data_IF_391066241311
#
_entry.id   IF_391066241311
#
_cell.length_a   1.000
_cell.length_b   1.000
_cell.length_c   1.000
_cell.angle_alpha   90.00
_cell.angle_beta   90.00
_cell.angle_gamma   90.00
#
_symmetry.space_group_name_H-M   'P 1'
#
loop_
_entity.id
_entity.type
_entity.pdbx_description
1 polymer ?
#
# COMPACT_ATOMS: atom_id res chain seq x y z
N UNK A 1 13.99 -0.89 -12.46
CA UNK A 1 13.94 -0.72 -11.17
C UNK A 1 11.91 -0.90 -10.95
N UNK A 2 11.95 -1.26 -9.61
CA UNK A 2 10.13 -1.76 -9.72
C UNK A 2 9.54 -0.14 -9.50
N UNK A 3 8.35 0.38 -9.88
CA UNK A 3 7.80 1.57 -10.38
C UNK A 3 6.81 2.04 -8.81
N UNK A 4 7.31 1.25 -7.53
CA UNK A 4 6.07 0.71 -6.55
C UNK A 4 5.34 2.13 -6.20
N UNK A 5 6.30 3.47 -5.93
CA UNK A 5 5.14 4.43 -6.17
C UNK A 5 3.79 4.60 -6.99
N UNK A 6 4.39 4.83 -7.96
CA UNK A 6 3.41 5.29 -9.50
C UNK A 6 2.38 3.31 -9.35
N UNK A 7 2.59 2.33 -8.88
CA UNK A 7 1.71 1.32 -8.85
C UNK A 7 0.80 1.67 -7.44
N UNK A 8 1.25 1.87 -6.15
CA UNK A 8 0.05 2.53 -5.44
C UNK A 8 -0.80 3.39 -5.55
N UNK A 9 -0.20 4.32 -6.35
CA UNK A 9 -0.77 5.57 -6.49
C UNK A 9 -2.09 5.31 -8.04
N UNK A 10 -1.84 4.51 -8.84
CA UNK A 10 -2.49 3.98 -9.01
C UNK A 10 -4.22 3.20 -9.49
N UNK A 11 -3.46 2.24 -8.13
CA UNK A 11 -4.25 1.39 -7.19
C UNK A 11 -5.45 2.03 -6.48
N UNK A 12 -4.74 3.29 -5.93
CA UNK A 12 -5.44 4.13 -5.27
C UNK A 12 -6.51 5.22 -5.93
N UNK A 13 -6.25 5.07 -7.01
CA UNK A 13 -6.97 6.25 -8.29
C UNK A 13 -7.79 5.44 -8.86
N UNK A 14 -7.70 4.03 -9.18
CA UNK A 14 -8.97 2.67 -9.39
C UNK A 14 -10.00 2.52 -8.40
N UNK A 15 -9.97 3.39 -6.94
CA UNK A 15 -10.76 3.10 -6.01
C UNK A 15 -10.38 2.38 -4.70
N UNK A 16 -9.36 1.80 -4.96
CA UNK A 16 -8.46 0.85 -4.26
C UNK A 16 -8.26 1.33 -2.34
N UNK A 17 -8.91 1.14 -1.53
CA UNK A 17 -9.17 1.81 0.03
C UNK A 17 -8.53 0.96 0.90
N UNK A 18 -8.39 -0.03 1.01
CA UNK A 18 -7.73 -1.28 2.07
C UNK A 18 -6.52 -1.82 1.16
N UNK A 19 -5.40 -2.11 1.49
CA UNK A 19 -4.71 -3.17 1.33
C UNK A 19 -3.83 -4.22 2.75
N UNK A 20 -4.06 -5.12 2.43
CA UNK A 20 -3.78 -6.30 3.04
C UNK A 20 -2.03 -6.67 2.57
N UNK A 21 -1.12 -6.70 3.79
CA UNK A 21 0.17 -7.80 3.55
C UNK A 21 -0.22 -9.00 4.61
N UNK A 22 0.04 -9.65 3.20
CA UNK A 22 0.43 -11.10 3.87
C UNK A 22 1.68 -11.74 3.97
N UNK A 23 2.16 -12.24 5.29
CA UNK A 23 3.40 -12.52 5.46
C UNK A 23 3.67 -11.94 6.97
N UNK A 24 5.00 -11.98 7.16
CA UNK A 24 6.15 -11.70 8.79
C UNK A 24 6.93 -10.60 8.67
N UNK A 25 5.78 -9.67 9.45
CA UNK A 25 6.30 -7.81 9.36
C UNK A 25 5.20 -6.85 8.53
N UNK A 26 5.35 -5.59 8.54
CA UNK A 26 4.75 -4.42 8.64
C UNK A 26 5.63 -3.76 7.19
N UNK A 27 6.62 -4.26 6.51
CA UNK A 27 7.23 -3.35 5.61
C UNK A 27 6.13 -2.84 4.48
N UNK A 28 5.31 -3.89 3.68
CA UNK A 28 4.48 -3.07 2.33
C UNK A 28 3.50 -1.82 3.60
N UNK A 29 3.13 -2.30 4.24
CA UNK A 29 2.39 -1.15 5.30
C UNK A 29 2.53 -0.10 5.16
N UNK A 30 4.55 0.32 5.86
CA UNK A 30 4.81 0.93 6.14
C UNK A 30 5.16 2.20 4.40
N UNK A 31 5.59 1.28 3.81
CA UNK A 31 5.47 1.93 2.42
C UNK A 31 4.43 2.53 2.01
N UNK A 32 3.15 1.76 1.98
CA UNK A 32 1.74 2.21 1.45
C UNK A 32 1.83 3.68 2.27
N UNK A 33 1.63 4.03 3.64
CA UNK A 33 1.53 4.92 4.35
C UNK A 33 2.61 5.82 3.74
N UNK A 34 3.46 5.63 3.56
CA UNK A 34 4.02 6.92 2.94
C UNK A 34 4.19 7.37 1.62
N UNK A 35 3.07 6.53 0.86
CA UNK A 35 2.72 7.23 -0.24
C UNK A 35 1.61 7.94 -0.37
N UNK A 36 0.51 7.35 0.35
CA UNK A 36 -0.74 7.72 1.05
C UNK A 36 -1.46 7.15 2.37
N UNK A 37 -1.18 8.17 2.98
CA UNK A 37 -2.08 8.01 4.52
C UNK A 37 -3.42 7.88 4.90
N UNK A 38 -4.27 7.98 3.41
CA UNK A 38 -5.44 7.92 3.45
C UNK A 38 -6.00 6.37 3.75
N UNK A 39 -5.59 5.85 2.96
CA UNK A 39 -5.51 4.25 2.42
C UNK A 39 -5.50 3.43 4.01
N UNK A 40 -6.65 2.74 4.28
CA UNK A 40 -6.45 1.41 5.47
C UNK A 40 -5.31 0.29 5.33
N UNK A 41 -4.23 0.00 6.13
CA UNK A 41 -3.50 -1.23 5.93
C UNK A 41 -3.57 -1.77 6.93
N UNK A 42 -3.53 -3.40 6.72
CA UNK A 42 -4.00 -4.57 7.34
C UNK A 42 -2.96 -5.76 7.09
N UNK A 43 -2.54 -6.11 8.62
CA UNK A 43 -1.28 -7.42 8.33
C UNK A 43 -1.69 -8.75 8.45
N UNK A 44 -1.82 -10.10 7.89
CA UNK A 44 -2.41 -10.79 8.19
C UNK A 44 -1.32 -11.83 8.98
#
# INVERSE_FOLDING_TARGET
>A
SVRWTQTVQNMVADGATEFVECGPGRVLQGLIRKIDSSVETKGV
#
